data_IF_821242720344
#
_entry.id   IF_821242720344
#
_cell.length_a   1.000
_cell.length_b   1.000
_cell.length_c   1.000
_cell.angle_alpha   90.00
_cell.angle_beta   90.00
_cell.angle_gamma   90.00
#
_symmetry.space_group_name_H-M   'P 1'
#
loop_
_entity.id
_entity.type
_entity.pdbx_description
1 polymer ?
#
# COMPACT_ATOMS: atom_id res chain seq x y z
N UNK A 1 -19.92 0.76 -33.12
CA UNK A 1 -20.82 1.95 -33.16
C UNK A 1 -20.47 2.33 -31.96
N UNK A 2 -20.30 4.15 -32.21
CA UNK A 2 -19.61 5.28 -31.16
C UNK A 2 -20.21 4.95 -30.13
N UNK A 3 -20.11 4.71 -28.70
CA UNK A 3 -21.31 5.14 -27.54
C UNK A 3 -22.08 6.59 -27.72
N UNK A 4 -21.25 7.83 -28.09
CA UNK A 4 -22.49 8.91 -28.73
C UNK A 4 -23.54 8.33 -30.00
N UNK A 5 -23.26 7.39 -30.95
CA UNK A 5 -24.63 7.27 -31.91
C UNK A 5 -25.50 6.64 -31.08
N UNK A 6 -25.19 5.49 -30.11
CA UNK A 6 -25.96 4.65 -29.40
C UNK A 6 -26.73 5.78 -28.84
N UNK A 7 -26.15 6.84 -28.09
CA UNK A 7 -27.19 7.87 -27.16
C UNK A 7 -27.95 8.65 -27.74
N UNK A 8 -27.70 9.01 -28.92
CA UNK A 8 -28.55 9.63 -30.36
C UNK A 8 -29.93 8.56 -30.48
N UNK A 9 -29.60 7.67 -30.96
CA UNK A 9 -30.60 6.79 -30.84
C UNK A 9 -31.53 6.59 -29.99
N UNK A 10 -30.69 6.08 -28.72
CA UNK A 10 -31.63 6.02 -27.64
C UNK A 10 -32.65 7.39 -27.38
N UNK A 11 -32.07 8.40 -27.49
CA UNK A 11 -32.86 9.54 -27.46
C UNK A 11 -34.09 9.66 -28.39
N UNK A 12 -33.77 9.50 -29.52
CA UNK A 12 -34.45 9.13 -30.54
C UNK A 12 -35.84 8.10 -30.42
N UNK A 13 -35.29 7.34 -29.73
CA UNK A 13 -36.55 6.23 -29.46
C UNK A 13 -37.62 6.58 -28.18
N UNK A 14 -36.98 7.41 -27.86
CA UNK A 14 -37.64 8.14 -26.21
C UNK A 14 -38.63 9.76 -26.95
N UNK A 15 -38.73 9.75 -28.03
CA UNK A 15 -39.39 10.68 -28.62
C UNK A 15 -40.97 9.88 -28.87
N UNK A 16 -41.97 11.14 -28.92
CA UNK A 16 -43.21 10.39 -28.98
C UNK A 16 -43.07 10.00 -30.42
N UNK A 17 -44.27 9.35 -31.15
CA UNK A 17 -44.45 9.38 -32.56
C UNK A 17 -44.77 10.36 -32.78
N UNK A 18 -44.72 10.76 -34.36
CA UNK A 18 -45.31 11.77 -35.09
C UNK A 18 -44.26 12.68 -36.32
N UNK A 19 -45.13 13.73 -37.15
CA UNK A 19 -44.34 13.98 -38.04
C UNK A 19 -43.59 15.21 -37.13
N UNK A 20 -43.94 15.62 -36.57
CA UNK A 20 -43.49 16.71 -35.48
C UNK A 20 -41.54 16.15 -35.32
N UNK A 21 -41.37 15.54 -35.18
CA UNK A 21 -39.63 14.48 -34.80
C UNK A 21 -39.20 14.28 -35.78
N UNK A 22 -40.11 14.01 -37.31
CA UNK A 22 -39.15 13.78 -38.32
C UNK A 22 -37.70 14.36 -38.74
N UNK A 23 -37.14 13.63 -39.05
CA UNK A 23 -35.70 14.22 -39.46
C UNK A 23 -34.45 14.91 -38.42
N UNK A 24 -33.78 15.49 -38.84
CA UNK A 24 -32.54 16.13 -37.84
C UNK A 24 -33.11 16.92 -36.80
N UNK A 25 -32.56 16.75 -35.62
CA UNK A 25 -32.72 17.50 -34.39
C UNK A 25 -31.67 17.79 -33.52
N UNK A 26 -31.36 19.15 -33.71
CA UNK A 26 -30.29 19.13 -32.82
C UNK A 26 -30.15 19.58 -31.80
N UNK A 27 -31.29 19.53 -31.06
CA UNK A 27 -31.55 19.29 -29.83
C UNK A 27 -31.06 18.13 -29.50
N UNK A 28 -31.58 17.08 -29.74
CA UNK A 28 -31.46 15.56 -29.37
C UNK A 28 -29.40 15.36 -30.01
N UNK A 29 -29.62 15.88 -30.83
CA UNK A 29 -28.16 15.39 -31.03
C UNK A 29 -27.12 16.24 -30.32
N UNK A 30 -27.75 17.57 -29.63
CA UNK A 30 -26.47 18.64 -28.93
C UNK A 30 -26.61 17.68 -27.07
N UNK A 31 -27.89 16.92 -27.21
CA UNK A 31 -27.56 16.48 -25.82
C UNK A 31 -26.85 15.11 -25.70
N UNK A 32 -27.11 14.16 -26.81
CA UNK A 32 -26.51 12.87 -27.00
C UNK A 32 -24.83 13.05 -26.42
N UNK A 33 -23.84 13.91 -26.86
CA UNK A 33 -22.51 14.18 -26.48
C UNK A 33 -22.03 14.19 -24.96
N UNK A 34 -23.43 14.83 -24.15
CA UNK A 34 -23.29 15.06 -22.18
C UNK A 34 -23.23 13.63 -22.16
N UNK A 35 -24.46 13.06 -22.62
CA UNK A 35 -24.89 11.71 -21.95
C UNK A 35 -23.81 10.95 -22.38
N UNK A 36 -22.99 11.18 -23.33
CA UNK A 36 -21.82 9.98 -23.57
C UNK A 36 -20.84 10.58 -22.85
N UNK A 37 -20.27 12.08 -22.39
CA UNK A 37 -19.30 11.84 -21.40
C UNK A 37 -19.72 11.75 -20.17
N UNK A 38 -21.19 12.02 -19.80
CA UNK A 38 -21.33 11.26 -18.20
C UNK A 38 -21.13 10.32 -17.69
N UNK A 39 -21.21 9.24 -19.19
CA UNK A 39 -21.61 7.96 -19.18
C UNK A 39 -19.58 7.56 -19.43
N UNK A 40 -18.47 8.25 -19.64
CA UNK A 40 -17.43 8.00 -19.88
C UNK A 40 -16.76 8.58 -18.04
N UNK A 41 -17.68 9.67 -17.66
CA UNK A 41 -17.40 9.77 -16.25
C UNK A 41 -17.03 8.83 -14.73
N UNK A 42 -18.69 8.01 -15.59
CA UNK A 42 -18.97 7.14 -14.85
C UNK A 42 -18.14 5.64 -14.63
N UNK A 43 -17.54 5.55 -15.86
CA UNK A 43 -16.82 3.88 -16.24
C UNK A 43 -15.55 4.85 -15.19
N UNK A 44 -14.90 5.96 -16.05
CA UNK A 44 -13.98 6.67 -15.32
C UNK A 44 -13.57 6.35 -13.26
N UNK A 45 -15.06 6.77 -12.83
CA UNK A 45 -15.36 6.23 -11.33
C UNK A 45 -15.18 5.06 -11.30
N UNK A 46 -15.60 4.19 -12.10
CA UNK A 46 -15.29 2.92 -11.37
C UNK A 46 -14.13 2.09 -11.32
N UNK A 47 -13.36 2.51 -11.90
CA UNK A 47 -11.71 2.50 -11.55
C UNK A 47 -10.94 3.08 -10.65
N UNK A 48 -11.79 4.36 -9.97
CA UNK A 48 -11.64 4.59 -8.63
C UNK A 48 -11.58 4.09 -7.51
N UNK A 49 -12.61 2.39 -7.43
CA UNK A 49 -13.10 2.36 -6.39
C UNK A 49 -11.98 1.61 -5.78
N UNK A 50 -10.83 0.59 -6.55
CA UNK A 50 -9.91 0.38 -6.65
C UNK A 50 -8.55 0.85 -5.85
N UNK A 51 -8.34 0.62 -4.24
CA UNK A 51 -6.94 1.82 -3.79
C UNK A 51 -5.83 1.16 -5.15
N UNK A 52 -6.00 0.14 -5.40
CA UNK A 52 -5.04 0.12 -6.04
C UNK A 52 -4.80 1.24 -7.22
N UNK A 53 -5.44 1.35 -7.60
CA UNK A 53 -5.79 2.05 -8.92
C UNK A 53 -6.01 3.57 -9.03
N UNK A 54 -7.16 3.68 -7.80
CA UNK A 54 -7.63 5.17 -7.64
C UNK A 54 -6.14 6.17 -7.66
N UNK A 55 -6.72 7.72 -8.62
CA UNK A 55 -5.73 8.47 -8.95
C UNK A 55 -6.54 9.87 -8.68
N UNK A 56 -7.88 10.26 -8.97
CA UNK A 56 -8.34 11.17 -8.16
C UNK A 56 -8.86 11.25 -7.30
N UNK A 57 -9.25 9.90 -6.80
CA UNK A 57 -10.16 9.92 -5.14
C UNK A 57 -8.58 9.19 -4.14
N UNK A 58 -7.70 9.56 -4.58
CA UNK A 58 -6.58 8.50 -3.67
C UNK A 58 -6.62 9.43 -2.24
N UNK A 59 -6.56 11.36 -2.37
CA UNK A 59 -6.42 11.84 -1.18
C UNK A 59 -6.75 11.48 0.05
N UNK A 60 -8.30 11.12 -1.13
CA UNK A 60 -9.38 11.08 0.27
C UNK A 60 -9.58 9.41 0.80
N UNK A 61 -9.35 8.33 0.26
CA UNK A 61 -8.80 7.00 0.44
C UNK A 61 -7.79 6.95 1.85
N UNK A 62 -6.49 8.03 1.17
CA UNK A 62 -5.57 8.17 2.25
C UNK A 62 -6.23 8.55 3.41
N UNK A 63 -6.79 10.06 3.62
CA UNK A 63 -7.08 10.61 5.01
C UNK A 63 -8.30 9.18 5.55
N UNK A 64 -8.57 8.73 4.81
CA UNK A 64 -9.83 7.21 5.45
C UNK A 64 -8.81 6.14 6.45
N UNK A 65 -8.17 6.06 5.58
CA UNK A 65 -7.01 4.95 6.41
C UNK A 65 -5.86 5.46 6.98
N UNK A 66 -5.85 6.76 7.45
CA UNK A 66 -4.66 7.38 7.99
C UNK A 66 -3.76 7.58 7.68
N UNK A 67 -3.30 7.80 6.12
CA UNK A 67 -2.20 8.00 5.38
C UNK A 67 -1.93 9.15 4.93
N UNK A 68 -0.94 9.94 4.60
CA UNK A 68 0.39 8.92 5.26
C UNK A 68 0.44 9.00 6.81
N UNK A 69 1.47 7.74 7.40
CA UNK A 69 1.52 7.68 8.73
C UNK A 69 3.03 7.71 9.37
N UNK A 70 3.15 7.29 10.62
CA UNK A 70 3.96 7.48 11.52
C UNK A 70 5.47 6.47 10.75
N UNK A 71 5.28 5.61 10.21
CA UNK A 71 5.79 4.23 9.65
C UNK A 71 6.17 5.22 7.94
N UNK A 72 5.76 6.17 7.79
CA UNK A 72 6.02 6.58 6.42
C UNK A 72 5.61 8.09 6.29
N UNK A 73 6.96 8.77 6.60
CA UNK A 73 6.62 10.12 6.78
C UNK A 73 6.16 10.89 5.51
N UNK A 74 5.71 12.30 5.57
CA UNK A 74 5.33 12.70 4.71
C UNK A 74 7.00 13.38 3.84
N UNK A 75 6.56 12.65 3.05
CA UNK A 75 7.58 13.16 1.56
C UNK A 75 7.24 12.59 0.25
N UNK A 76 7.93 12.98 -0.69
CA UNK A 76 7.75 13.31 -2.31
C UNK A 76 7.16 11.79 -2.55
N UNK A 77 6.19 11.12 -2.85
CA UNK A 77 6.24 9.83 -3.09
C UNK A 77 5.36 10.05 -4.30
N UNK A 78 5.68 9.23 -5.48
CA UNK A 78 4.97 8.91 -6.81
C UNK A 78 3.70 8.45 -6.28
N UNK A 79 3.33 8.59 -7.52
CA UNK A 79 1.60 8.41 -6.90
C UNK A 79 1.21 6.54 -6.91
N UNK A 80 2.13 6.10 -8.05
CA UNK A 80 2.30 4.46 -7.75
C UNK A 80 3.10 3.60 -6.15
N UNK A 81 3.35 5.03 -5.81
CA UNK A 81 4.10 4.51 -4.52
C UNK A 81 3.03 4.56 -3.24
N UNK A 82 2.00 5.83 -3.29
CA UNK A 82 0.70 5.71 -2.47
C UNK A 82 0.04 4.82 -3.19
N UNK A 83 -0.42 4.37 -3.94
CA UNK A 83 -1.46 3.56 -4.91
C UNK A 83 -0.62 2.13 -4.30
N UNK A 84 0.13 1.50 -4.37
CA UNK A 84 0.74 0.28 -3.62
C UNK A 84 0.65 0.45 -1.91
N UNK A 85 0.80 1.36 -0.87
CA UNK A 85 1.04 1.21 0.28
C UNK A 85 -0.76 1.43 0.80
N UNK A 86 -1.51 2.43 0.03
CA UNK A 86 -2.90 2.37 -0.07
C UNK A 86 -3.73 0.87 -0.08
N UNK A 87 -3.33 -0.17 -1.01
CA UNK A 87 -3.59 -0.99 -1.50
C UNK A 87 -2.93 -2.12 -0.20
N UNK A 88 -1.50 -1.96 0.13
CA UNK A 88 -1.46 -2.68 1.17
C UNK A 88 -2.29 -2.37 2.46
N UNK A 89 -2.40 -1.22 2.78
CA UNK A 89 -3.21 -0.89 4.44
C UNK A 89 -4.64 -1.78 3.82
N UNK A 90 -5.52 -1.04 2.99
CA UNK A 90 -7.34 -1.75 2.77
C UNK A 90 -7.21 -2.66 2.33
N UNK A 91 -6.53 -3.90 2.04
CA UNK A 91 -6.35 -5.09 1.52
C UNK A 91 -5.57 -6.10 2.18
N UNK A 92 -4.86 -5.89 3.09
CA UNK A 92 -4.59 -6.64 3.84
C UNK A 92 -5.12 -7.43 4.60
N UNK A 93 -5.45 -9.04 4.48
CA UNK A 93 -6.03 -10.04 5.31
C UNK A 93 -5.00 -10.11 6.50
N UNK A 94 -5.39 -9.30 7.36
CA UNK A 94 -4.50 -9.66 8.61
C UNK A 94 -5.02 -11.15 9.38
N UNK A 95 -3.54 -11.37 10.14
CA UNK A 95 -2.90 -12.66 10.73
C UNK A 95 -2.49 -12.28 12.05
N UNK A 96 -2.55 -13.50 12.52
CA UNK A 96 -1.66 -13.69 13.52
C UNK A 96 -0.70 -15.06 14.05
N UNK A 97 -0.17 -14.94 12.85
CA UNK A 97 0.73 -16.04 12.59
C UNK A 97 1.90 -15.66 11.37
N UNK A 98 3.07 -16.67 11.77
CA UNK A 98 4.55 -16.17 11.29
C UNK A 98 4.56 -16.21 9.91
N UNK A 99 3.67 -16.54 8.89
CA UNK A 99 3.44 -16.66 7.46
C UNK A 99 2.76 -15.26 6.75
N UNK A 100 1.89 -14.90 7.96
CA UNK A 100 1.27 -13.22 7.61
C UNK A 100 2.53 -12.19 7.72
N UNK A 101 3.30 -12.33 9.37
CA UNK A 101 4.44 -11.75 8.94
C UNK A 101 5.70 -11.57 8.32
N UNK A 102 5.94 -12.48 7.64
CA UNK A 102 7.00 -12.74 6.64
C UNK A 102 6.03 -12.54 5.17
N UNK A 103 5.05 -12.46 4.79
CA UNK A 103 4.07 -11.87 3.84
C UNK A 103 4.51 -10.16 3.51
N UNK A 104 4.20 -9.79 4.95
CA UNK A 104 4.40 -8.26 5.48
C UNK A 104 5.64 -7.91 4.66
N UNK A 105 6.70 -8.16 5.58
CA UNK A 105 8.12 -8.47 5.49
C UNK A 105 8.57 -8.49 3.77
N UNK A 106 8.41 -9.58 3.58
CA UNK A 106 8.52 -9.66 1.73
C UNK A 106 7.67 -8.61 0.91
N UNK A 107 6.71 -7.89 1.07
CA UNK A 107 6.56 -6.83 0.58
C UNK A 107 6.78 -5.67 0.76
N UNK A 108 7.31 -5.15 1.62
CA UNK A 108 8.18 -4.37 2.53
C UNK A 108 10.18 -4.90 1.69
N UNK A 109 10.02 -5.59 0.87
CA UNK A 109 11.48 -6.36 -0.19
C UNK A 109 12.40 -6.60 1.38
N UNK A 110 12.04 -7.29 2.18
CA UNK A 110 12.99 -8.17 3.40
C UNK A 110 12.38 -9.64 3.09
N UNK A 111 12.50 -10.37 2.02
CA UNK A 111 12.54 -11.47 1.50
C UNK A 111 13.03 -12.45 2.32
N UNK A 112 14.19 -12.32 3.08
CA UNK A 112 15.57 -12.69 3.33
C UNK A 112 15.29 -12.83 4.87
N UNK A 113 14.29 -12.28 5.46
CA UNK A 113 13.81 -12.01 6.93
C UNK A 113 13.35 -13.48 7.60
N UNK A 114 13.76 -13.21 8.86
CA UNK A 114 13.10 -15.18 9.29
C UNK A 114 12.55 -14.64 10.83
N UNK A 115 11.60 -15.42 10.97
CA UNK A 115 11.02 -14.97 12.48
C UNK A 115 11.33 -16.08 13.52
N UNK A 116 11.26 -15.86 14.56
CA UNK A 116 11.68 -16.97 15.79
C UNK A 116 10.57 -16.26 16.93
N UNK A 117 10.47 -17.74 17.45
CA UNK A 117 8.91 -17.80 17.93
C UNK A 117 9.91 -18.87 19.27
N UNK A 118 9.45 -17.93 20.35
CA UNK A 118 9.79 -18.43 21.94
C UNK A 118 8.84 -19.38 22.91
N UNK A 119 7.52 -19.30 22.56
CA UNK A 119 6.75 -19.89 23.41
C UNK A 119 6.56 -21.68 23.74
N UNK A 120 7.43 -21.91 22.58
CA UNK A 120 7.56 -23.65 22.86
C UNK A 120 9.02 -23.89 23.37
N UNK A 121 9.89 -22.90 23.56
CA UNK A 121 11.49 -23.31 24.30
C UNK A 121 10.97 -23.76 25.62
N UNK A 122 12.02 -24.64 26.45
CA UNK A 122 12.07 -25.52 27.48
C UNK A 122 12.84 -24.10 28.74
N UNK A 123 13.21 -23.32 28.58
CA UNK A 123 14.38 -22.67 28.71
C UNK A 123 14.33 -20.67 28.11
N UNK A 124 14.74 -19.97 29.09
CA UNK A 124 14.51 -18.17 28.11
C UNK A 124 15.93 -17.94 27.31
N UNK A 125 15.64 -17.82 26.01
CA UNK A 125 16.64 -17.43 25.21
C UNK A 125 17.59 -16.16 25.53
N UNK A 126 17.04 -15.50 26.21
CA UNK A 126 17.74 -13.89 27.11
C UNK A 126 17.79 -14.14 28.36
N UNK A 127 18.22 -14.19 29.52
CA UNK A 127 18.33 -13.75 30.54
C UNK A 127 17.35 -12.95 31.32
N UNK A 128 17.54 -11.42 30.42
CA UNK A 128 17.00 -10.47 30.78
C UNK A 128 15.77 -10.29 30.62
N UNK A 129 14.92 -11.18 29.73
CA UNK A 129 13.40 -10.85 29.68
C UNK A 129 12.59 -11.72 30.82
N UNK A 130 13.58 -11.80 31.46
CA UNK A 130 12.47 -12.65 32.65
C UNK A 130 11.34 -13.54 32.67
N UNK A 131 10.38 -13.52 32.71
CA UNK A 131 9.12 -14.35 33.02
C UNK A 131 8.62 -13.92 31.55
N UNK A 132 8.63 -13.17 31.21
CA UNK A 132 7.91 -12.55 30.17
C UNK A 132 8.44 -12.68 28.39
N UNK A 133 9.06 -13.63 28.73
CA UNK A 133 9.89 -14.16 27.00
C UNK A 133 9.16 -14.62 26.44
N UNK A 134 8.10 -15.67 26.72
CA UNK A 134 7.01 -16.38 25.92
C UNK A 134 6.10 -15.80 25.38
N UNK A 135 6.40 -13.95 25.22
CA UNK A 135 5.36 -13.38 24.45
C UNK A 135 5.86 -12.76 23.92
N UNK A 136 7.40 -12.77 23.54
CA UNK A 136 8.24 -12.16 22.93
C UNK A 136 8.81 -13.02 21.72
N UNK A 137 9.07 -13.11 20.66
CA UNK A 137 8.96 -13.24 19.37
C UNK A 137 10.29 -12.38 18.31
N UNK A 138 11.02 -13.11 17.63
CA UNK A 138 11.94 -12.20 17.22
C UNK A 138 11.90 -12.11 15.64
N UNK A 139 12.09 -11.09 14.96
CA UNK A 139 12.61 -10.80 13.27
C UNK A 139 14.04 -10.24 13.34
N UNK A 140 14.33 -11.89 12.53
CA UNK A 140 15.78 -11.69 12.46
C UNK A 140 15.80 -10.58 10.52
N UNK A 141 16.23 -9.54 10.48
CA UNK A 141 16.48 -8.90 9.45
C UNK A 141 18.72 -8.83 9.10
N UNK A 142 18.41 -9.47 8.09
CA UNK A 142 20.01 -9.35 7.41
C UNK A 142 20.73 -8.11 7.26
N UNK A 143 21.70 -8.01 8.39
CA UNK A 143 22.24 -6.50 8.01
C UNK A 143 23.04 -5.83 6.58
N UNK A 144 22.58 -6.97 5.61
CA UNK A 144 22.98 -6.05 4.16
C UNK A 144 21.35 -5.89 3.67
N UNK A 145 20.34 -6.24 4.05
CA UNK A 145 19.07 -5.65 3.30
C UNK A 145 19.24 -4.49 3.20
N UNK A 146 19.75 -3.16 3.92
CA UNK A 146 19.16 -1.89 3.93
C UNK A 146 20.55 -0.96 4.21
N UNK A 147 21.49 -0.89 4.23
CA UNK A 147 23.00 -0.35 4.62
C UNK A 147 22.95 0.85 3.44
N UNK A 148 22.78 1.74 3.55
CA UNK A 148 22.64 3.45 2.33
C UNK A 148 23.67 4.01 3.21
N UNK A 149 24.78 4.09 2.17
CA UNK A 149 26.20 4.62 2.88
C UNK A 149 25.88 6.30 2.42
N UNK A 150 26.04 7.19 3.57
CA UNK A 150 27.13 8.37 2.83
C UNK A 150 27.85 8.72 1.67
N UNK A 151 27.12 9.15 0.63
CA UNK A 151 28.06 8.96 -1.02
C UNK A 151 28.99 10.40 -1.01
N UNK A 152 29.89 11.03 -1.90
CA UNK A 152 30.18 12.09 -1.84
C UNK A 152 29.39 13.35 -2.39
N UNK A 153 28.12 12.71 -3.05
CA UNK A 153 26.45 13.61 -3.73
C UNK A 153 26.06 14.06 -2.51
N UNK A 154 25.87 13.26 -1.27
CA UNK A 154 24.80 13.51 -0.06
C UNK A 154 25.38 14.49 0.70
N UNK A 155 24.55 15.22 1.23
CA UNK A 155 24.50 16.45 2.23
C UNK A 155 25.75 16.21 3.20
N UNK A 156 26.15 17.24 3.72
CA UNK A 156 27.19 17.21 5.32
C UNK A 156 26.53 16.90 6.37
N UNK A 157 25.45 17.14 6.58
CA UNK A 157 24.19 16.90 7.57
C UNK A 157 23.58 15.47 7.71
N UNK A 158 24.22 14.68 6.35
CA UNK A 158 23.13 12.96 6.20
C UNK A 158 23.94 12.66 7.13
N UNK A 159 23.21 11.61 7.99
CA UNK A 159 23.78 10.07 8.41
C UNK A 159 25.13 9.71 8.01
N UNK A 160 26.46 9.14 8.32
CA UNK A 160 26.82 8.54 7.80
C UNK A 160 26.97 7.55 7.31
N UNK A 161 25.91 6.28 7.76
CA UNK A 161 25.53 5.01 7.66
C UNK A 161 23.93 5.45 8.20
N UNK A 162 22.97 4.66 7.83
CA UNK A 162 21.57 4.73 8.36
C UNK A 162 21.45 3.20 8.68
N UNK A 163 21.21 2.75 9.93
CA UNK A 163 20.99 1.32 10.03
C UNK A 163 19.76 0.99 10.63
N UNK A 164 18.78 -0.07 9.90
CA UNK A 164 17.48 -0.51 10.63
C UNK A 164 16.55 0.32 9.34
N UNK A 165 15.97 -0.35 8.72
CA UNK A 165 14.78 -0.20 8.13
C UNK A 165 13.24 0.45 9.18
N UNK A 166 13.63 2.19 9.92
CA UNK A 166 12.17 2.50 10.37
C UNK A 166 11.30 2.10 10.00
N UNK A 167 10.61 2.01 8.33
CA UNK A 167 9.74 1.40 8.19
C UNK A 167 8.89 0.07 8.39
N UNK A 168 10.11 -0.66 8.34
CA UNK A 168 9.50 -2.20 8.68
C UNK A 168 9.55 -2.50 10.17
N UNK A 169 10.13 -1.93 10.93
CA UNK A 169 9.94 -2.00 12.28
C UNK A 169 8.85 -1.24 12.71
N UNK A 170 8.86 -0.10 12.45
CA UNK A 170 6.95 0.70 12.69
C UNK A 170 5.79 -0.52 12.29
N UNK A 171 5.74 -0.77 11.11
CA UNK A 171 5.31 -1.74 10.13
C UNK A 171 4.38 -3.13 11.09
N UNK A 172 5.62 -3.58 11.51
CA UNK A 172 5.68 -4.82 11.83
C UNK A 172 5.35 -4.81 13.26
N UNK A 173 5.88 -3.55 14.38
CA UNK A 173 5.37 -2.92 16.05
C UNK A 173 3.71 -2.67 15.31
N UNK A 174 3.40 -2.02 14.96
CA UNK A 174 1.92 -1.65 14.74
C UNK A 174 0.46 -2.94 14.38
N UNK A 175 1.32 -3.74 13.30
CA UNK A 175 0.71 -5.63 13.26
C UNK A 175 0.80 -6.50 14.16
N UNK A 176 1.01 -6.06 15.15
CA UNK A 176 1.63 -6.73 15.91
C UNK A 176 0.78 -6.97 17.00
N UNK A 177 0.29 -8.03 17.65
CA UNK A 177 -0.59 -8.04 18.79
C UNK A 177 -0.60 -7.49 19.85
N UNK A 178 -1.13 -6.75 20.97
CA UNK A 178 -1.39 -5.63 21.75
C UNK A 178 -0.72 -6.66 23.29
N UNK A 179 -0.48 -7.79 23.12
CA UNK A 179 -0.33 -8.91 24.09
C UNK A 179 1.35 -9.88 23.98
N UNK A 180 1.87 -9.53 22.75
CA UNK A 180 3.38 -10.07 22.59
C UNK A 180 4.14 -8.64 22.17
N UNK A 181 5.52 -8.99 22.49
CA UNK A 181 6.12 -7.83 22.00
C UNK A 181 7.43 -8.71 20.90
N UNK A 182 7.64 -7.73 19.83
CA UNK A 182 8.41 -7.97 18.38
C UNK A 182 9.55 -6.91 19.23
N UNK A 183 10.66 -8.08 18.81
CA UNK A 183 12.27 -7.77 19.14
C UNK A 183 12.63 -7.83 17.72
N UNK A 184 13.36 -6.55 17.39
CA UNK A 184 14.03 -6.79 16.04
C UNK A 184 15.32 -7.27 16.58
N UNK A 185 16.12 -8.01 15.50
CA UNK A 185 17.62 -8.23 15.41
C UNK A 185 18.06 -8.15 14.12
N UNK A 186 19.15 -7.64 13.74
CA UNK A 186 20.21 -7.33 12.96
C UNK A 186 21.38 -8.48 13.03
N UNK A 187 21.48 -9.27 12.43
CA UNK A 187 22.42 -10.25 12.50
C UNK A 187 23.59 -9.75 11.42
N UNK A 188 24.74 -9.84 11.60
CA UNK A 188 25.73 -9.65 10.96
C UNK A 188 26.18 -10.89 10.17
N UNK A 189 26.30 -10.51 8.80
CA UNK A 189 26.72 -11.49 7.94
C UNK A 189 27.84 -12.37 7.98
N UNK A 190 27.60 -13.44 7.45
CA UNK A 190 29.32 -14.05 7.76
C UNK A 190 30.38 -14.09 7.06
N UNK A 191 30.49 -13.09 6.28
CA UNK A 191 31.55 -13.11 5.28
C UNK A 191 32.16 -11.69 5.51
N UNK A 192 32.16 -10.99 6.36
CA UNK A 192 32.32 -9.31 6.82
C UNK A 192 33.40 -9.63 8.28
N UNK A 193 33.26 -10.70 8.60
CA UNK A 193 34.24 -11.10 9.81
C UNK A 193 35.98 -11.22 9.31
N UNK A 194 36.78 -11.12 8.35
CA UNK A 194 37.95 -11.07 7.83
C UNK A 194 38.35 -10.12 7.81
N UNK A 195 38.67 -9.23 8.94
CA UNK A 195 40.05 -8.16 9.28
C UNK A 195 41.06 -8.16 10.37
#
# INVERSE_FOLDING_TARGET
MALQDEYTQLLYHLLPEGPAWDGENSLIEGLAPSLNRVHQRAGELMAEIDPARTTELIDRYEHLYGLPDSCAPEGVQTLQQRQQRLDAKANVAGGINERFYREQLDALGYTDATIEQFQNLDSTPDPEWEESWRYYWRVNIPADANISWQTCTSTCDSAIRTWGDTVAECVIDKLCPSHTVVVFAYPEGKENAQN
#
